data_IF_481817554817
#
_entry.id   IF_481817554817
#
_cell.length_a   1.000
_cell.length_b   1.000
_cell.length_c   1.000
_cell.angle_alpha   90.00
_cell.angle_beta   90.00
_cell.angle_gamma   90.00
#
_symmetry.space_group_name_H-M   'P 1'
#
loop_
_entity.id
_entity.type
_entity.pdbx_description
1 polymer ?
#
# COMPACT_ATOMS: atom_id res chain seq x y z
N UNK A 1 -15.22 7.31 -41.60
CA UNK A 1 -14.22 7.40 -40.60
C UNK A 1 -14.12 8.53 -39.75
N UNK A 2 -13.88 9.25 -40.19
CA UNK A 2 -13.40 10.59 -39.09
C UNK A 2 -14.57 10.71 -38.00
N UNK A 3 -15.78 10.61 -38.30
CA UNK A 3 -16.64 10.96 -37.04
C UNK A 3 -16.55 9.78 -35.82
N UNK A 4 -15.77 8.88 -36.17
CA UNK A 4 -15.94 8.32 -34.71
C UNK A 4 -14.57 8.11 -33.91
N UNK A 5 -13.50 8.72 -34.75
CA UNK A 5 -12.31 9.28 -34.03
C UNK A 5 -12.28 10.53 -33.47
N UNK A 6 -13.27 11.42 -33.62
CA UNK A 6 -13.70 12.72 -33.16
C UNK A 6 -14.47 12.26 -31.70
N UNK A 7 -15.59 11.21 -31.62
CA UNK A 7 -15.95 11.02 -30.49
C UNK A 7 -15.29 10.20 -29.49
N UNK A 8 -14.15 9.19 -29.84
CA UNK A 8 -13.13 8.72 -29.05
C UNK A 8 -12.21 9.88 -28.21
N UNK A 9 -11.86 10.81 -28.94
CA UNK A 9 -11.48 12.09 -28.86
C UNK A 9 -12.24 12.99 -27.83
N UNK A 10 -13.43 13.24 -27.97
CA UNK A 10 -14.13 13.78 -27.12
C UNK A 10 -14.65 12.99 -26.02
N UNK A 11 -14.68 11.71 -25.83
CA UNK A 11 -14.67 11.07 -24.57
C UNK A 11 -13.30 10.74 -23.58
N UNK A 12 -12.20 11.04 -24.60
CA UNK A 12 -10.93 10.97 -23.44
C UNK A 12 -10.46 12.68 -23.14
N UNK A 13 -11.23 13.00 -23.04
CA UNK A 13 -10.77 15.22 -22.87
C UNK A 13 -11.50 14.95 -21.56
N UNK A 14 -12.45 14.29 -21.10
CA UNK A 14 -13.03 14.58 -19.53
C UNK A 14 -12.64 13.66 -18.45
N UNK A 15 -11.84 12.86 -18.46
CA UNK A 15 -11.58 12.34 -17.13
C UNK A 15 -10.30 13.79 -16.21
N UNK A 16 -10.75 14.38 -15.79
CA UNK A 16 -10.45 15.57 -14.99
C UNK A 16 -10.38 14.60 -13.59
N UNK A 17 -8.83 14.61 -13.05
CA UNK A 17 -8.97 13.73 -11.49
C UNK A 17 -10.24 14.74 -10.81
N UNK A 18 -10.69 14.36 -10.21
CA UNK A 18 -11.89 14.92 -9.53
C UNK A 18 -11.06 14.68 -7.88
N UNK A 19 -11.20 16.25 -7.69
CA UNK A 19 -10.77 16.46 -6.14
C UNK A 19 -11.61 15.81 -4.92
N UNK A 20 -10.69 15.50 -3.73
CA UNK A 20 -12.08 14.75 -2.84
C UNK A 20 -13.14 15.86 -2.41
N UNK A 21 -12.64 17.71 -2.88
CA UNK A 21 -13.85 18.34 -2.43
C UNK A 21 -15.06 18.09 -3.81
N UNK A 22 -14.56 17.86 -4.68
CA UNK A 22 -15.60 18.07 -5.85
C UNK A 22 -16.12 16.44 -5.45
N UNK A 23 -15.22 15.81 -5.09
CA UNK A 23 -16.10 14.62 -4.94
C UNK A 23 -17.43 14.65 -3.78
N UNK A 24 -17.32 15.55 -2.84
CA UNK A 24 -18.34 15.53 -1.37
C UNK A 24 -19.39 16.35 -1.72
N UNK A 25 -18.65 17.39 -2.64
CA UNK A 25 -19.79 18.43 -3.23
C UNK A 25 -20.77 17.65 -4.27
N UNK A 26 -20.27 16.83 -4.93
CA UNK A 26 -21.23 16.13 -5.63
C UNK A 26 -22.12 14.79 -4.62
N UNK A 27 -21.57 14.30 -4.43
CA UNK A 27 -21.88 13.48 -3.28
C UNK A 27 -23.41 13.83 -2.60
N UNK A 28 -23.09 14.88 -1.88
CA UNK A 28 -23.99 16.14 -1.44
C UNK A 28 -24.86 16.53 -1.97
N UNK A 29 -24.87 16.91 -3.00
CA UNK A 29 -25.99 17.28 -4.20
C UNK A 29 -27.14 15.74 -4.64
N UNK A 30 -25.99 14.75 -4.92
CA UNK A 30 -26.93 13.83 -5.11
C UNK A 30 -27.59 13.09 -4.26
N UNK A 31 -27.38 12.96 -2.86
CA UNK A 31 -28.03 12.33 -1.78
C UNK A 31 -29.34 13.08 -1.36
N UNK A 32 -29.25 14.66 -1.71
CA UNK A 32 -30.34 15.49 -1.64
C UNK A 32 -31.23 15.87 -2.58
N UNK A 33 -30.94 15.14 -3.71
CA UNK A 33 -32.46 15.37 -4.62
C UNK A 33 -31.85 16.67 -5.48
N UNK A 34 -30.54 17.29 -5.70
CA UNK A 34 -29.98 18.58 -6.05
C UNK A 34 -30.35 19.82 -4.99
N UNK A 35 -30.78 19.67 -3.83
CA UNK A 35 -31.39 20.72 -3.47
C UNK A 35 -30.25 21.08 -2.65
N UNK A 36 -29.74 22.46 -2.52
CA UNK A 36 -28.84 23.05 -1.46
C UNK A 36 -29.36 23.48 -0.21
N UNK A 37 -28.80 23.09 1.10
CA UNK A 37 -29.43 23.62 1.68
C UNK A 37 -27.91 23.68 3.06
N UNK A 38 -28.10 24.84 3.60
CA UNK A 38 -27.31 25.24 4.76
C UNK A 38 -27.03 24.36 6.11
N UNK A 39 -28.20 23.34 5.97
CA UNK A 39 -28.34 23.20 7.13
C UNK A 39 -28.05 21.67 7.32
N UNK A 40 -26.66 21.48 7.23
CA UNK A 40 -25.74 19.79 6.84
C UNK A 40 -25.28 19.09 7.73
N UNK A 41 -25.79 18.73 8.30
CA UNK A 41 -25.80 17.47 9.64
C UNK A 41 -25.01 16.71 8.55
N UNK A 42 -24.52 16.23 7.60
CA UNK A 42 -23.67 15.16 6.71
C UNK A 42 -21.97 15.62 7.48
N UNK A 43 -21.45 15.06 7.48
CA UNK A 43 -19.93 15.63 8.26
C UNK A 43 -19.04 14.91 6.45
N UNK A 44 -18.38 15.89 6.18
CA UNK A 44 -17.63 15.73 5.03
C UNK A 44 -16.82 14.54 5.39
N UNK A 45 -16.16 14.41 7.15
CA UNK A 45 -15.30 13.43 7.59
C UNK A 45 -15.96 11.92 7.18
N UNK A 46 -17.05 11.70 7.18
CA UNK A 46 -17.99 10.38 7.20
C UNK A 46 -17.88 10.14 5.70
N UNK A 47 -18.44 11.15 4.84
CA UNK A 47 -18.95 10.95 3.40
C UNK A 47 -17.05 10.46 2.77
N UNK A 48 -16.41 10.85 3.01
CA UNK A 48 -15.16 10.20 3.23
C UNK A 48 -15.02 9.14 3.05
N UNK A 49 -14.79 8.58 4.69
CA UNK A 49 -15.08 7.22 5.16
C UNK A 49 -15.57 6.49 4.45
N UNK A 50 -17.04 6.55 3.30
CA UNK A 50 -17.57 5.41 3.10
C UNK A 50 -17.20 5.67 1.58
N UNK A 51 -16.59 6.67 1.36
CA UNK A 51 -15.96 6.58 -0.31
C UNK A 51 -14.87 5.58 0.16
N UNK A 52 -14.11 5.94 0.72
CA UNK A 52 -12.76 4.99 1.08
C UNK A 52 -13.14 3.61 1.60
N UNK A 53 -13.86 3.16 2.17
CA UNK A 53 -14.75 1.87 2.09
C UNK A 53 -15.46 1.35 1.14
N UNK A 54 -15.80 2.22 0.53
CA UNK A 54 -16.45 1.50 -0.99
C UNK A 54 -15.62 1.32 -2.10
N UNK A 55 -14.50 1.85 -2.16
CA UNK A 55 -13.91 1.64 -2.98
C UNK A 55 -12.48 0.27 -2.15
N UNK A 56 -12.48 0.08 -1.55
CA UNK A 56 -11.75 -0.48 -0.61
C UNK A 56 -12.19 -2.44 -1.04
N UNK A 57 -14.06 -2.01 -0.95
CA UNK A 57 -14.91 -2.95 -1.10
C UNK A 57 -14.98 -3.12 -2.82
N UNK A 58 -14.67 -2.44 -3.55
CA UNK A 58 -14.93 -2.42 -5.40
C UNK A 58 -13.24 -3.24 -5.51
N UNK A 59 -12.33 -2.90 -5.01
CA UNK A 59 -10.98 -3.26 -5.42
C UNK A 59 -10.91 -4.72 -4.86
N UNK A 60 -11.29 -5.18 -3.53
CA UNK A 60 -11.20 -6.30 -2.89
C UNK A 60 -12.54 -7.20 -4.18
N UNK A 61 -13.61 -6.76 -4.53
CA UNK A 61 -14.32 -7.86 -5.24
C UNK A 61 -13.69 -8.10 -6.48
N UNK A 62 -13.20 -6.53 -7.03
CA UNK A 62 -12.67 -6.99 -8.47
C UNK A 62 -11.63 -7.55 -8.64
N UNK A 63 -10.33 -7.21 -7.72
CA UNK A 63 -9.85 -8.58 -7.67
C UNK A 63 -9.64 -10.12 -6.85
N UNK A 64 -10.48 -10.32 -6.56
CA UNK A 64 -11.44 -11.70 -5.75
C UNK A 64 -11.70 -12.31 -7.14
N UNK A 65 -12.52 -11.67 -8.30
CA UNK A 65 -12.94 -11.99 -9.49
C UNK A 65 -12.11 -12.05 -10.69
N UNK A 66 -11.48 -11.53 -10.42
CA UNK A 66 -10.00 -11.41 -12.09
C UNK A 66 -8.71 -11.91 -11.66
N UNK A 67 -8.51 -11.52 -10.48
CA UNK A 67 -7.27 -12.74 -10.11
C UNK A 67 -6.01 -11.33 -10.34
N UNK A 68 -6.19 -10.27 -11.13
CA UNK A 68 -5.18 -9.75 -11.58
C UNK A 68 -5.41 -8.15 -11.19
N UNK A 69 -4.70 -7.77 -11.18
CA UNK A 69 -4.67 -6.14 -9.83
C UNK A 69 -3.87 -5.31 -11.26
N UNK A 70 -4.67 -4.16 -11.45
CA UNK A 70 -4.52 -3.32 -12.29
C UNK A 70 -3.49 -2.08 -12.06
N UNK A 71 -2.06 -2.06 -12.55
CA UNK A 71 -0.74 -1.51 -11.88
C UNK A 71 -1.38 0.25 -11.83
N UNK A 72 -2.30 1.11 -12.00
CA UNK A 72 -3.13 1.96 -11.63
C UNK A 72 -3.72 2.12 -9.98
N UNK A 73 -4.16 1.25 -9.92
CA UNK A 73 -4.67 1.11 -8.63
C UNK A 73 -4.12 0.88 -7.28
N UNK A 74 -2.17 0.54 -7.82
CA UNK A 74 -1.05 0.12 -7.04
C UNK A 74 -1.01 1.53 -6.57
N UNK A 75 -0.61 1.75 -5.22
CA UNK A 75 0.13 3.12 -4.21
C UNK A 75 1.35 2.60 -3.88
N UNK A 76 2.15 3.56 -3.62
CA UNK A 76 3.52 3.91 -3.23
C UNK A 76 3.71 4.37 -1.82
N UNK A 77 4.12 3.98 -0.81
CA UNK A 77 4.53 4.25 0.63
C UNK A 77 5.81 4.35 0.81
N UNK A 78 6.60 5.21 0.87
CA UNK A 78 8.33 5.79 1.78
C UNK A 78 8.04 5.60 2.71
N UNK A 79 8.48 4.66 3.37
CA UNK A 79 8.85 4.65 4.65
C UNK A 79 10.08 4.58 5.24
N UNK A 80 10.32 4.99 6.37
CA UNK A 80 11.86 5.09 7.32
C UNK A 80 12.02 4.28 7.66
N UNK A 81 13.25 3.63 7.68
CA UNK A 81 13.49 2.59 8.58
C UNK A 81 14.70 2.79 10.06
N UNK A 82 14.63 2.10 10.94
CA UNK A 82 15.57 2.09 11.72
C UNK A 82 16.03 0.49 12.16
N UNK A 83 16.80 0.75 12.82
CA UNK A 83 17.07 -0.79 13.66
C UNK A 83 16.50 -1.01 14.97
N UNK A 84 15.56 -2.19 14.83
CA UNK A 84 14.75 -2.74 15.58
C UNK A 84 15.72 -3.09 17.04
N UNK A 85 14.92 -2.43 18.30
CA UNK A 85 15.70 -3.34 19.57
C UNK A 85 15.22 -4.97 19.45
N UNK A 86 15.89 -5.68 20.39
CA UNK A 86 15.79 -7.10 20.42
C UNK A 86 14.38 -7.29 21.25
N UNK A 87 13.98 -6.84 22.01
CA UNK A 87 13.39 -7.11 22.74
C UNK A 87 12.31 -6.69 22.26
N UNK A 88 12.21 -5.96 21.01
CA UNK A 88 10.98 -5.81 20.35
C UNK A 88 10.58 -5.84 18.54
N UNK A 89 11.33 -7.64 18.90
CA UNK A 89 11.49 -8.13 17.33
C UNK A 89 10.94 -9.47 17.45
N UNK A 90 9.79 -9.75 16.66
CA UNK A 90 8.95 -11.18 16.87
C UNK A 90 9.94 -11.81 16.23
N UNK A 91 11.08 -11.92 15.83
CA UNK A 91 11.80 -12.51 15.46
C UNK A 91 12.90 -12.75 16.32
N UNK A 92 13.49 -13.21 17.14
CA UNK A 92 14.74 -13.26 18.36
C UNK A 92 15.92 -14.30 17.27
N UNK A 93 16.51 -13.04 16.47
CA UNK A 93 18.01 -13.74 16.06
C UNK A 93 19.17 -13.03 17.18
N UNK A 94 19.84 -13.94 17.27
CA UNK A 94 20.97 -13.55 18.43
C UNK A 94 22.15 -12.86 17.20
N UNK A 95 22.22 -13.30 15.60
CA UNK A 95 23.36 -13.00 15.04
C UNK A 95 23.12 -11.92 14.30
N UNK A 96 22.37 -11.06 14.06
CA UNK A 96 21.77 -10.18 13.15
C UNK A 96 20.92 -8.69 13.38
N UNK A 97 21.29 -7.50 13.28
CA UNK A 97 20.32 -6.75 13.73
C UNK A 97 18.91 -6.80 12.51
N UNK A 98 18.20 -6.41 12.97
CA UNK A 98 16.65 -6.38 12.38
C UNK A 98 16.25 -4.97 12.07
N UNK A 99 15.72 -4.87 10.77
CA UNK A 99 15.71 -3.30 10.85
C UNK A 99 14.31 -3.45 10.89
N UNK A 100 13.35 -2.47 11.10
CA UNK A 100 11.84 -1.91 11.54
C UNK A 100 11.68 -0.60 11.25
N UNK A 101 10.20 -0.02 10.60
CA UNK A 101 10.09 0.88 10.33
C UNK A 101 9.48 1.71 11.66
N UNK A 102 9.88 2.79 11.18
CA UNK A 102 9.62 3.82 12.64
C UNK A 102 8.25 4.34 12.29
N UNK A 103 7.48 4.62 11.34
CA UNK A 103 5.89 4.10 11.75
C UNK A 103 5.15 2.89 11.33
N UNK A 104 4.17 3.00 11.31
CA UNK A 104 3.14 1.72 11.12
C UNK A 104 3.02 1.91 9.55
N UNK A 105 2.75 1.12 9.04
CA UNK A 105 2.74 0.75 7.42
C UNK A 105 1.13 1.70 7.37
N UNK A 106 0.57 2.32 6.28
CA UNK A 106 -0.73 2.78 5.68
C UNK A 106 -1.44 1.27 5.95
N UNK A 107 -3.22 1.39 6.59
CA UNK A 107 -3.59 0.40 6.15
C UNK A 107 -3.82 -0.66 4.80
N UNK A 108 -3.63 -1.81 4.71
CA UNK A 108 -3.77 -2.33 3.59
C UNK A 108 -4.98 -3.25 3.54
N UNK A 109 -5.80 -3.23 2.23
CA UNK A 109 -6.54 -3.79 1.73
C UNK A 109 -6.59 -5.18 1.72
N UNK A 110 -7.57 -5.66 2.90
CA UNK A 110 -7.05 -7.38 2.94
C UNK A 110 -7.56 -7.76 1.69
N UNK A 111 -6.61 -8.73 0.92
CA UNK A 111 -7.15 -10.11 0.04
C UNK A 111 -7.28 -11.11 0.37
N UNK A 112 -8.52 -12.43 -0.22
CA UNK A 112 -8.44 -13.36 -0.22
C UNK A 112 -7.28 -14.04 0.12
N UNK A 113 -6.14 -13.80 -0.69
CA UNK A 113 -4.77 -14.54 -0.60
C UNK A 113 -3.89 -14.15 0.01
N UNK A 114 -4.02 -12.49 0.68
CA UNK A 114 -2.42 -11.99 0.35
C UNK A 114 -3.01 -10.30 1.13
N UNK A 115 -1.96 -9.99 1.89
CA UNK A 115 -2.39 -8.35 2.83
C UNK A 115 -2.06 -7.44 2.16
N UNK A 116 -2.41 -7.64 0.64
CA UNK A 116 -2.67 -6.33 0.07
C UNK A 116 -0.98 -5.46 -0.16
N UNK A 117 -0.17 -6.09 0.34
CA UNK A 117 1.27 -5.76 -0.44
C UNK A 117 1.57 -6.24 -1.71
N UNK A 118 1.57 -5.94 -2.54
CA UNK A 118 2.20 -6.39 -3.73
C UNK A 118 3.97 -6.63 -4.09
N UNK A 119 4.39 -5.39 -3.48
CA UNK A 119 5.96 -5.14 -3.53
C UNK A 119 6.98 -4.91 -2.48
N UNK A 120 7.71 -4.88 -1.94
CA UNK A 120 8.79 -4.15 -1.28
C UNK A 120 10.19 -4.45 -1.57
N UNK A 121 10.87 -3.18 -1.42
CA UNK A 121 11.95 -3.40 -2.28
C UNK A 121 12.87 -1.35 -1.99
N UNK A 122 14.11 -1.19 -2.29
CA UNK A 122 14.74 0.06 -2.07
C UNK A 122 13.92 1.32 -3.11
N UNK A 123 14.31 2.13 -2.57
CA UNK A 123 13.75 3.83 -2.75
C UNK A 123 14.10 3.43 -4.60
N UNK A 124 15.26 2.64 -4.89
CA UNK A 124 15.84 2.42 -6.27
C UNK A 124 14.91 1.94 -6.62
N UNK A 125 14.14 1.80 -8.04
CA UNK A 125 13.09 1.30 -8.96
C UNK A 125 14.04 0.28 -9.85
N UNK A 126 14.70 0.67 -10.05
CA UNK A 126 16.23 -0.62 -10.76
C UNK A 126 16.77 -1.52 -9.79
N UNK A 127 16.59 -1.57 -8.31
CA UNK A 127 17.19 -1.80 -7.92
C UNK A 127 16.49 -3.27 -7.76
N UNK A 128 16.71 -4.12 -7.01
CA UNK A 128 16.14 -5.70 -6.91
C UNK A 128 14.91 -5.51 -5.32
N UNK A 129 14.11 -5.99 -5.91
CA UNK A 129 13.20 -5.82 -4.63
C UNK A 129 13.20 -7.19 -3.38
N UNK A 130 12.99 -7.03 -2.55
CA UNK A 130 13.01 -7.93 -1.01
C UNK A 130 12.02 -8.72 -1.25
N UNK A 131 12.14 -10.13 -0.71
CA UNK A 131 11.08 -11.10 -1.03
C UNK A 131 10.49 -11.15 0.37
N UNK A 132 9.21 -10.42 0.06
CA UNK A 132 8.16 -10.31 1.12
C UNK A 132 7.65 -11.73 1.74
N UNK A 133 7.96 -11.97 2.87
CA UNK A 133 7.46 -13.44 3.31
C UNK A 133 6.45 -13.19 4.41
N UNK A 134 5.31 -14.22 4.99
CA UNK A 134 5.21 -14.23 5.83
C UNK A 134 5.56 -14.49 7.31
N UNK A 135 4.90 -13.98 8.12
CA UNK A 135 5.84 -13.54 9.29
C UNK A 135 6.64 -15.44 9.92
N UNK A 136 5.48 -16.38 9.73
CA UNK A 136 6.32 -17.72 10.02
C UNK A 136 7.46 -18.35 9.01
N UNK A 137 7.36 -18.01 7.95
CA UNK A 137 8.41 -18.16 6.78
C UNK A 137 9.61 -17.23 7.11
N UNK A 138 9.52 -16.13 7.62
CA UNK A 138 10.77 -15.23 8.03
C UNK A 138 11.63 -15.69 9.25
N UNK A 139 10.98 -16.33 10.02
CA UNK A 139 11.53 -17.43 11.16
C UNK A 139 12.94 -18.15 10.49
N UNK A 140 12.46 -18.53 9.29
CA UNK A 140 13.91 -19.25 8.58
C UNK A 140 14.47 -18.65 7.50
N UNK A 141 14.27 -17.41 7.54
CA UNK A 141 14.89 -16.35 6.32
C UNK A 141 16.61 -16.43 6.96
N UNK A 142 17.09 -16.25 5.87
CA UNK A 142 18.57 -16.04 6.41
C UNK A 142 19.50 -17.32 6.84
N UNK A 143 18.94 -18.32 7.43
CA UNK A 143 19.64 -19.38 7.40
C UNK A 143 20.19 -20.29 6.51
N UNK A 144 19.59 -20.62 5.37
CA UNK A 144 19.77 -21.04 4.06
C UNK A 144 21.34 -20.46 3.55
N UNK A 145 22.26 -21.91 2.89
CA UNK A 145 23.11 -21.81 2.22
C UNK A 145 22.81 -20.93 1.14
N UNK A 146 21.77 -21.08 0.51
CA UNK A 146 21.93 -20.44 -1.09
C UNK A 146 20.97 -18.97 -0.18
N UNK A 147 20.46 -18.63 0.59
CA UNK A 147 19.61 -17.48 0.81
C UNK A 147 20.08 -15.95 1.68
N UNK A 148 21.72 -16.31 1.43
CA UNK A 148 22.44 -15.52 2.45
C UNK A 148 22.85 -14.05 1.67
N UNK A 149 22.44 -13.70 0.44
CA UNK A 149 21.84 -12.81 -0.29
C UNK A 149 20.59 -12.07 -0.17
N UNK A 150 19.92 -12.57 0.02
CA UNK A 150 18.59 -11.89 -0.06
C UNK A 150 17.78 -11.37 1.32
N UNK A 151 17.28 -10.41 0.70
CA UNK A 151 17.09 -9.45 2.00
C UNK A 151 15.28 -9.64 1.69
N UNK A 152 15.24 -10.14 3.16
CA UNK A 152 13.66 -10.61 3.20
C UNK A 152 12.59 -9.63 4.28
N UNK A 153 11.22 -9.09 3.51
CA UNK A 153 10.46 -8.19 4.08
C UNK A 153 9.34 -8.54 4.78
N UNK A 154 9.21 -8.69 6.07
CA UNK A 154 7.99 -9.13 6.47
C UNK A 154 6.79 -7.97 7.48
N UNK A 155 5.69 -8.35 7.42
CA UNK A 155 4.82 -7.94 8.35
C UNK A 155 4.43 -7.92 9.92
N UNK A 156 4.89 -7.52 10.92
CA UNK A 156 4.36 -7.66 12.10
C UNK A 156 3.65 -6.46 12.97
N UNK A 157 2.15 -6.23 13.08
CA UNK A 157 1.76 -5.23 14.08
C UNK A 157 1.89 -4.41 13.46
N UNK A 158 1.44 -3.91 11.85
CA UNK A 158 1.54 -2.77 11.18
C UNK A 158 2.80 -2.21 11.10
N UNK A 159 3.91 -3.05 11.58
CA UNK A 159 5.29 -2.33 11.08
C UNK A 159 5.88 -3.48 10.06
N UNK A 160 6.65 -2.59 9.11
CA UNK A 160 7.52 -3.78 8.46
C UNK A 160 8.92 -3.85 8.98
N UNK A 161 9.33 -4.89 8.39
CA UNK A 161 10.61 -5.26 9.17
C UNK A 161 11.18 -6.13 8.14
N UNK A 162 12.72 -5.79 7.72
CA UNK A 162 13.72 -6.40 6.95
C UNK A 162 14.81 -7.30 7.67
N UNK A 163 14.77 -8.26 7.31
CA UNK A 163 15.76 -9.65 7.86
C UNK A 163 16.62 -9.87 6.86
N UNK A 164 17.73 -9.94 7.27
CA UNK A 164 19.02 -10.43 6.46
C UNK A 164 20.18 -10.90 6.96
N UNK A 165 20.94 -12.17 6.52
CA UNK A 165 22.48 -12.07 7.01
C UNK A 165 23.32 -10.96 7.04
N UNK A 166 22.66 -10.10 5.75
CA UNK A 166 23.70 -8.78 5.50
C UNK A 166 23.06 -7.75 6.37
N UNK A 167 22.03 -7.82 6.72
CA UNK A 167 21.90 -6.47 7.79
C UNK A 167 22.37 -6.02 8.71
N UNK A 168 22.79 -6.74 9.41
CA UNK A 168 24.08 -5.94 10.22
C UNK A 168 25.30 -4.94 9.53
N UNK A 169 25.83 -5.23 8.28
CA UNK A 169 26.43 -4.64 7.13
C UNK A 169 25.74 -3.61 6.68
N UNK A 170 24.30 -3.91 5.81
CA UNK A 170 23.35 -3.16 5.28
C UNK A 170 22.26 -2.16 6.33
N UNK A 171 22.09 -2.33 7.37
CA UNK A 171 20.71 -1.55 8.12
C UNK A 171 21.36 -0.48 8.68
N UNK A 172 22.72 0.24 8.12
CA UNK A 172 23.35 1.28 8.29
C UNK A 172 23.04 2.21 6.99
N UNK A 173 22.65 1.42 5.82
CA UNK A 173 22.61 1.90 4.53
C UNK A 173 21.41 2.31 3.99
N UNK A 174 20.36 1.45 4.55
CA UNK A 174 19.06 1.27 4.67
C UNK A 174 17.93 2.33 4.99
N UNK A 175 18.09 3.04 4.78
CA UNK A 175 17.13 4.52 5.65
C UNK A 175 15.83 4.12 5.35
N UNK A 176 15.23 4.04 3.96
CA UNK A 176 14.16 4.04 3.44
C UNK A 176 13.93 2.95 2.50
N UNK A 177 12.66 2.66 2.44
CA UNK A 177 11.95 1.37 1.07
C UNK A 177 10.69 2.24 0.59
N UNK A 178 10.92 1.40 -0.20
CA UNK A 178 9.42 1.88 -1.01
C UNK A 178 8.45 0.58 -1.11
N UNK A 179 7.56 0.69 -0.20
CA UNK A 179 6.32 -0.22 -0.30
C UNK A 179 5.45 0.10 -1.35
N UNK A 180 4.73 -0.78 -2.64
CA UNK A 180 4.02 -0.88 -3.34
C UNK A 180 2.80 -1.54 -3.00
N UNK A 181 1.62 -1.23 -2.94
CA UNK A 181 0.66 -1.98 -1.98
C UNK A 181 -0.78 -1.56 -2.73
N UNK A 182 -1.91 -2.00 -1.64
CA UNK A 182 -3.38 -1.78 -1.98
C UNK A 182 -3.61 -0.89 -0.52
N UNK A 183 -3.77 0.27 -0.55
CA UNK A 183 -4.08 1.34 0.99
C UNK A 183 -5.48 1.11 0.57
N UNK A 184 -5.79 1.34 1.96
CA UNK A 184 -7.47 1.60 2.55
C UNK A 184 -7.92 3.52 2.07
N UNK A 185 -6.43 4.07 2.28
CA UNK A 185 -6.88 5.38 2.27
C UNK A 185 -5.55 5.80 1.34
N UNK A 186 -6.36 6.48 0.18
CA UNK A 186 -5.04 7.03 -1.09
C UNK A 186 -4.36 8.10 -0.65
N UNK A 187 -4.24 8.54 0.53
CA UNK A 187 -3.57 9.88 0.85
C UNK A 187 -2.13 9.95 0.55
#
# INVERSE_FOLDING_TARGET
IGKQEEKEKELNVKQKDMTPREIKSELRLTIRGQKLCDDDQLDGRLLMHWVHNQRALWIRNEINKNHSIDDQIIQKACIQMEVADRSDCPVQTTQFDVLRSVLEIPKTIELHHNDGIIRVGPVDVLAQSYSYVPLERAKFAGNGRFNTKVIYAFRYHNRMYLLSQKTSNYARYIRYIMIYGLFEDPS
#
